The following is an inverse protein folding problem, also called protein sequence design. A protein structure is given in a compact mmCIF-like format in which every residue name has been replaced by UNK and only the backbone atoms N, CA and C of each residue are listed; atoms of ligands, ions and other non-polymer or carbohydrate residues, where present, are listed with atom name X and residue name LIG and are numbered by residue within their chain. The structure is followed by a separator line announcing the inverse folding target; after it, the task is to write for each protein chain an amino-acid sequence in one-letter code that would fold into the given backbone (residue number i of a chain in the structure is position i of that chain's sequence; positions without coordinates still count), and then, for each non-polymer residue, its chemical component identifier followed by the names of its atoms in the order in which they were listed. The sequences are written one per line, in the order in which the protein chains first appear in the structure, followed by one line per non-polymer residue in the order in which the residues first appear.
data_IF_892441343957
#
_entry.id   IF_892441343957
#
_cell.length_a   1.000
_cell.length_b   1.000
_cell.length_c   1.000
_cell.angle_alpha   90.00
_cell.angle_beta   90.00
_cell.angle_gamma   90.00
#
_symmetry.space_group_name_H-M   'P 1'
#
loop_
_entity.id
_entity.type
_entity.pdbx_description
1 polymer ?
#
# COMPACT_ATOMS: atom_id res chain seq x y z
N UNK A 1 6.35 16.60 0.31
CA UNK A 1 5.56 16.13 -0.65
C UNK A 1 4.96 15.10 0.44
N UNK A 2 3.37 14.82 0.58
CA UNK A 2 2.52 13.74 1.48
C UNK A 2 2.83 12.12 0.78
N UNK A 3 3.42 11.84 1.82
CA UNK A 3 3.19 9.90 1.72
C UNK A 3 2.17 9.40 2.10
N UNK A 4 1.56 8.40 1.33
CA UNK A 4 0.51 7.91 1.70
C UNK A 4 1.17 6.55 2.44
N UNK A 5 0.71 5.67 3.25
CA UNK A 5 0.81 4.61 3.89
C UNK A 5 -0.25 3.34 3.92
N UNK A 6 -0.06 2.67 3.20
CA UNK A 6 -1.43 1.90 2.97
C UNK A 6 -0.75 0.43 3.90
N UNK A 7 -1.45 -0.29 4.36
CA UNK A 7 -1.56 -1.12 5.27
C UNK A 7 -2.28 -2.48 4.76
N UNK A 8 -1.38 -3.24 4.64
CA UNK A 8 -1.68 -4.84 3.65
C UNK A 8 -2.45 -5.91 4.05
N UNK A 9 -2.84 -6.65 3.54
CA UNK A 9 -3.82 -8.18 4.40
C UNK A 9 -2.04 -9.02 4.11
N UNK A 10 -1.34 -9.27 3.24
CA UNK A 10 -0.42 -9.77 2.96
C UNK A 10 0.66 -9.18 2.32
N UNK A 11 1.79 -10.07 2.35
CA UNK A 11 3.77 -9.82 1.67
C UNK A 11 3.12 -9.72 0.53
N UNK A 12 2.33 -10.81 0.05
CA UNK A 12 2.44 -11.29 -1.30
C UNK A 12 1.57 -10.17 -2.37
N UNK A 13 0.39 -9.70 -1.39
CA UNK A 13 -0.41 -8.25 -1.77
C UNK A 13 0.35 -7.03 -2.15
N UNK A 14 1.15 -6.95 -0.94
CA UNK A 14 2.03 -5.84 -0.96
C UNK A 14 3.13 -5.81 -2.45
N UNK A 15 3.33 -6.74 -2.40
CA UNK A 15 4.71 -7.21 -4.16
C UNK A 15 3.88 -6.80 -5.06
N UNK A 16 2.51 -7.55 -5.26
CA UNK A 16 1.84 -7.24 -6.12
C UNK A 16 1.14 -5.84 -6.32
N UNK A 17 0.57 -4.95 -5.45
CA UNK A 17 0.86 -3.92 -5.47
C UNK A 17 1.86 -2.81 -5.71
N UNK A 18 3.00 -3.24 -5.11
CA UNK A 18 4.46 -2.66 -5.82
C UNK A 18 4.98 -2.77 -7.36
N UNK A 19 4.30 -4.22 -7.48
CA UNK A 19 4.87 -4.08 -9.07
C UNK A 19 3.82 -3.38 -9.88
N UNK A 20 2.49 -3.46 -9.47
CA UNK A 20 1.33 -2.80 -10.17
C UNK A 20 1.85 -0.73 -10.33
N UNK A 21 1.88 -0.37 -9.16
CA UNK A 21 2.67 0.85 -9.05
C UNK A 21 3.45 1.48 -9.86
N UNK A 22 4.84 0.52 -9.65
CA UNK A 22 6.37 1.18 -10.18
C UNK A 22 5.96 0.94 -11.95
N UNK A 23 5.09 -0.11 -12.45
CA UNK A 23 4.35 -0.21 -13.68
C UNK A 23 4.09 1.22 -14.33
N UNK A 24 3.15 1.71 -13.28
CA UNK A 24 2.22 2.93 -13.92
C UNK A 24 3.14 4.73 -12.90
N UNK A 25 4.36 4.02 -13.14
CA UNK A 25 5.49 5.05 -12.68
C UNK A 25 5.38 5.54 -11.27
N UNK A 26 4.43 5.20 -10.26
CA UNK A 26 4.08 6.09 -9.06
C UNK A 26 5.14 5.22 -8.12
N UNK A 27 6.57 6.22 -7.24
CA UNK A 27 7.52 5.53 -6.19
C UNK A 27 6.67 4.75 -5.08
N UNK A 28 7.12 3.64 -4.79
CA UNK A 28 6.41 3.02 -3.90
C UNK A 28 6.96 2.01 -3.07
N UNK A 29 7.19 2.15 -2.20
CA UNK A 29 8.32 1.17 -0.80
C UNK A 29 7.27 0.25 -0.01
N UNK A 30 7.90 -1.01 0.07
CA UNK A 30 7.03 -2.07 1.11
C UNK A 30 8.09 -1.55 2.61
N UNK A 31 7.01 -1.10 3.58
CA UNK A 31 7.98 -0.80 4.81
C UNK A 31 7.21 -2.21 5.72
N UNK A 32 7.57 -2.33 6.61
CA UNK A 32 6.86 -3.16 8.02
C UNK A 32 5.62 -1.93 8.83
N UNK A 33 4.82 -2.45 8.97
CA UNK A 33 3.74 -2.02 9.78
C UNK A 33 4.39 -2.17 11.07
N UNK A 34 3.87 -0.64 11.61
CA UNK A 34 4.47 -0.42 12.96
C UNK A 34 3.59 -1.24 13.97
N UNK A 35 4.40 -1.87 14.74
CA UNK A 35 3.59 -3.05 15.71
C UNK A 35 2.34 -2.58 16.84
N UNK A 36 2.44 -1.01 16.62
CA UNK A 36 1.38 -0.51 17.43
C UNK A 36 0.14 -0.02 16.58
N UNK A 37 0.18 0.10 15.22
CA UNK A 37 -0.82 0.25 14.16
C UNK A 37 -1.77 -0.45 13.68
N UNK A 38 -1.31 -2.01 13.63
CA UNK A 38 -2.22 -2.68 12.81
C UNK A 38 -2.09 -4.48 12.98
N UNK A 39 -3.25 -5.21 13.62
CA UNK A 39 -3.65 -6.87 13.70
C UNK A 39 -3.34 -7.10 11.89
N UNK A 40 -2.59 -6.87 11.40
CA UNK A 40 -2.48 -7.55 10.01
C UNK A 40 -0.98 -8.05 9.53
N UNK A 41 -0.93 -8.80 8.31
CA UNK A 41 0.74 -8.97 8.17
C UNK A 41 1.70 -8.55 8.24
N UNK A 42 1.67 -7.66 8.74
CA UNK A 42 2.87 -6.46 9.11
C UNK A 42 3.48 -5.93 7.97
N UNK A 43 2.96 -6.08 6.97
CA UNK A 43 3.56 -5.31 5.89
C UNK A 43 2.51 -4.11 5.39
N UNK A 44 3.06 -2.76 5.17
CA UNK A 44 2.46 -1.19 4.79
C UNK A 44 3.28 -1.27 3.41
N UNK A 45 2.52 -0.22 2.36
CA UNK A 45 2.96 0.39 1.50
C UNK A 45 3.22 1.91 1.29
N UNK A 46 4.37 2.55 1.21
CA UNK A 46 4.49 3.91 1.48
C UNK A 46 4.56 4.28 -0.15
N UNK A 47 3.55 5.10 -0.56
CA UNK A 47 3.56 5.75 -1.87
C UNK A 47 3.92 7.58 -1.99
N UNK A 48 3.89 7.65 -3.09
CA UNK A 48 4.13 8.98 -3.22
C UNK A 48 3.35 10.11 -3.50
N UNK A 49 2.20 9.39 -3.60
CA UNK A 49 0.79 9.87 -4.35
C UNK A 49 -0.09 9.60 -3.33
N UNK A 50 -1.58 10.49 -3.75
CA UNK A 50 -2.48 10.99 -2.76
C UNK A 50 -3.21 9.01 -2.75
N UNK A 51 -3.39 8.88 -1.18
CA UNK A 51 -4.11 7.39 -0.95
C UNK A 51 -5.35 7.24 -1.83
N UNK A 52 -6.08 8.22 -1.97
CA UNK A 52 -7.17 7.88 -2.69
C UNK A 52 -7.31 7.31 -4.39
N UNK A 53 -6.21 8.13 -5.12
CA UNK A 53 -5.62 7.70 -6.51
C UNK A 53 -5.11 6.20 -6.23
N UNK A 54 -4.49 5.53 -5.01
CA UNK A 54 -3.82 4.36 -5.05
C UNK A 54 -4.25 2.91 -4.63
N UNK A 55 -5.81 3.51 -3.37
CA UNK A 55 -6.86 2.83 -2.96
C UNK A 55 -7.52 2.56 -4.55
N UNK A 56 -8.33 3.31 -5.13
CA UNK A 56 -8.80 3.27 -6.41
C UNK A 56 -7.83 2.34 -7.82
N UNK A 57 -6.78 2.53 -7.53
CA UNK A 57 -6.09 1.47 -8.42
C UNK A 57 -6.12 0.11 -7.97
N UNK A 58 -5.77 -0.12 -6.95
CA UNK A 58 -6.01 -1.32 -5.81
C UNK A 58 -7.40 -2.02 -5.85
N UNK A 59 -8.17 -1.54 -5.81
CA UNK A 59 -9.64 -1.59 -5.69
C UNK A 59 -9.92 -2.40 -7.30
N UNK A 60 -9.31 -1.42 -8.54
CA UNK A 60 -9.73 -2.12 -9.52
C UNK A 60 -8.85 -3.04 -9.71
N UNK A 61 -7.63 -3.44 -9.57
CA UNK A 61 -6.99 -4.65 -9.30
C UNK A 61 -7.32 -5.64 -8.52
N UNK A 62 -8.52 -5.29 -7.55
CA UNK A 62 -8.85 -6.38 -6.63
C UNK A 62 -7.93 -6.53 -5.54
N UNK A 63 -6.75 -5.97 -5.23
CA UNK A 63 -6.19 -6.10 -4.30
C UNK A 63 -6.77 -6.04 -3.00
N UNK A 64 -6.63 -7.16 -2.15
CA UNK A 64 -7.12 -6.61 -0.35
C UNK A 64 -6.08 -5.80 0.18
N UNK A 65 -6.44 -4.45 0.45
CA UNK A 65 -5.71 -3.83 1.12
C UNK A 65 -6.77 -3.43 2.51
N UNK A 66 -5.69 -3.47 3.81
CA UNK A 66 -6.45 -3.25 5.14
C UNK A 66 -7.18 -1.91 5.62
N UNK A 67 -6.53 -1.10 4.90
CA UNK A 67 -6.77 0.77 4.84
C UNK A 67 -5.82 1.17 4.65
N UNK A 68 -5.93 3.06 4.84
CA UNK A 68 -4.71 3.97 4.94
C UNK A 68 -4.76 4.60 6.21
N UNK A 69 -3.24 4.20 6.54
CA UNK A 69 -2.81 5.10 7.85
C UNK A 69 -2.39 6.16 7.29
N UNK A 70 -2.95 7.31 7.12
CA UNK A 70 -2.35 8.68 7.10
C UNK A 70 -1.48 9.24 8.12
#
# INVERSE_FOLDING_TARGET
MKKSLIAMTSITYAMKAKNLLNGLKYYCEIQRTPKNLGTGCGYSISVTAPAEEITAILDNERIPHKGIIS
#
